data_IF_007167973509
#
_entry.id   IF_007167973509
#
_cell.length_a   1.000
_cell.length_b   1.000
_cell.length_c   1.000
_cell.angle_alpha   90.00
_cell.angle_beta   90.00
_cell.angle_gamma   90.00
#
_symmetry.space_group_name_H-M   'P 1'
#
loop_
_entity.id
_entity.type
_entity.pdbx_description
1 polymer ?
#
# COMPACT_ATOMS: atom_id res chain seq x y z
N UNK A 1 -15.76 -7.96 -15.99
CA UNK A 1 -15.59 -7.69 -15.05
C UNK A 1 -15.82 -5.88 -14.51
N UNK A 2 -16.01 -5.54 -13.49
CA UNK A 2 -16.39 -3.98 -14.18
C UNK A 2 -16.18 -3.26 -12.83
N UNK A 3 -16.12 -2.32 -11.77
CA UNK A 3 -15.44 -1.66 -10.75
C UNK A 3 -16.60 -1.74 -9.76
N UNK A 4 -18.12 -1.92 -10.33
CA UNK A 4 -19.27 -2.76 -9.39
C UNK A 4 -19.15 -3.94 -8.77
N UNK A 5 -18.68 -4.75 -10.01
CA UNK A 5 -18.82 -6.57 -9.52
C UNK A 5 -17.20 -6.29 -8.65
N UNK A 6 -16.30 -5.74 -8.80
CA UNK A 6 -14.80 -5.74 -7.93
C UNK A 6 -14.90 -5.16 -7.16
N UNK A 7 -15.59 -4.43 -6.90
CA UNK A 7 -16.44 -3.36 -5.32
C UNK A 7 -17.01 -4.61 -4.34
N UNK A 8 -18.23 -4.92 -5.26
CA UNK A 8 -18.96 -6.29 -4.29
C UNK A 8 -18.17 -7.76 -3.74
N UNK A 9 -17.30 -8.19 -4.82
CA UNK A 9 -16.37 -8.73 -4.18
C UNK A 9 -15.47 -8.69 -3.39
N UNK A 10 -14.74 -7.61 -3.64
CA UNK A 10 -14.30 -6.86 -2.29
C UNK A 10 -15.08 -7.20 -0.60
N UNK A 11 -16.06 -6.29 -0.45
CA UNK A 11 -17.13 -6.75 0.33
C UNK A 11 -17.00 -8.12 0.71
N UNK A 12 -17.72 -9.29 -0.14
CA UNK A 12 -17.68 -10.13 0.07
C UNK A 12 -16.34 -10.75 1.21
N UNK A 13 -15.13 -10.87 0.42
CA UNK A 13 -14.30 -11.24 0.92
C UNK A 13 -14.04 -10.40 2.42
N UNK A 14 -14.17 -8.96 2.65
CA UNK A 14 -14.02 -8.11 3.92
C UNK A 14 -15.44 -9.15 4.75
N UNK A 15 -16.76 -9.33 4.66
CA UNK A 15 -17.50 -10.04 5.01
C UNK A 15 -17.08 -11.58 6.06
N UNK A 16 -16.31 -12.30 4.65
CA UNK A 16 -15.91 -13.69 4.89
C UNK A 16 -14.86 -13.39 5.92
N UNK A 17 -14.00 -12.84 6.00
CA UNK A 17 -12.56 -13.28 6.25
C UNK A 17 -12.22 -11.64 7.41
N UNK A 18 -13.05 -10.79 7.75
CA UNK A 18 -12.64 -9.30 8.53
C UNK A 18 -13.62 -8.76 9.14
N UNK A 19 -14.44 -8.46 9.35
CA UNK A 19 -15.97 -8.18 9.51
C UNK A 19 -16.68 -8.93 10.18
N UNK A 20 -16.19 -9.61 11.16
CA UNK A 20 -16.58 -10.03 12.41
C UNK A 20 -16.83 -9.69 13.58
N UNK A 21 -18.27 -10.19 13.96
CA UNK A 21 -19.04 -9.89 15.43
C UNK A 21 -18.52 -10.54 16.64
N UNK A 22 -17.76 -9.51 17.40
CA UNK A 22 -17.40 -9.91 18.87
C UNK A 22 -18.31 -10.50 19.88
N UNK A 23 -18.48 -11.08 20.35
CA UNK A 23 -19.54 -10.88 22.22
C UNK A 23 -18.77 -10.74 23.38
N UNK A 24 -19.22 -9.65 23.91
CA UNK A 24 -18.84 -9.97 25.03
C UNK A 24 -19.79 -9.56 26.31
N UNK A 25 -19.21 -10.20 27.53
CA UNK A 25 -20.25 -10.30 28.65
C UNK A 25 -20.70 -9.11 29.17
N UNK A 26 -19.73 -7.86 29.01
CA UNK A 26 -20.72 -6.56 29.43
C UNK A 26 -20.92 -5.74 28.42
N UNK A 27 -20.71 -5.71 27.28
CA UNK A 27 -20.77 -4.60 26.46
C UNK A 27 -22.09 -5.19 24.99
N UNK A 28 -22.71 -6.76 25.12
CA UNK A 28 -23.14 -7.51 24.24
C UNK A 28 -22.11 -7.58 23.41
N UNK A 29 -23.39 -7.73 21.52
CA UNK A 29 -22.21 -7.92 20.47
C UNK A 29 -22.44 -6.71 19.90
N UNK A 30 -21.06 -6.30 19.13
CA UNK A 30 -20.90 -5.72 18.44
C UNK A 30 -19.76 -5.84 17.15
N UNK A 31 -19.59 -5.51 16.12
CA UNK A 31 -18.64 -5.47 14.82
C UNK A 31 -17.86 -4.97 15.19
N UNK A 32 -16.45 -5.84 14.67
CA UNK A 32 -14.73 -5.81 15.29
C UNK A 32 -14.35 -4.35 14.66
N UNK A 33 -15.10 -3.65 13.63
CA UNK A 33 -15.10 -2.54 13.05
C UNK A 33 -15.31 -1.55 13.92
N UNK A 34 -16.04 -1.56 15.06
CA UNK A 34 -16.65 -0.47 15.73
C UNK A 34 -16.04 -0.27 17.12
N UNK A 35 -15.84 0.53 17.99
CA UNK A 35 -15.40 1.02 19.36
C UNK A 35 -15.90 0.55 19.87
N UNK A 36 -16.07 -0.58 21.00
CA UNK A 36 -16.63 -1.01 22.16
C UNK A 36 -17.43 -0.46 22.65
N UNK A 37 -16.79 0.92 23.45
CA UNK A 37 -17.34 2.21 24.48
C UNK A 37 -18.05 3.14 23.52
N UNK A 38 -18.35 3.20 22.01
CA UNK A 38 -19.36 3.88 21.53
C UNK A 38 -20.52 3.51 20.98
N UNK A 39 -22.18 4.08 21.35
CA UNK A 39 -23.01 3.29 21.18
C UNK A 39 -23.23 3.52 19.12
N UNK A 40 -22.69 5.22 19.69
CA UNK A 40 -22.72 5.21 18.29
C UNK A 40 -21.92 4.73 16.73
N UNK A 41 -21.11 4.39 17.50
CA UNK A 41 -19.82 3.53 16.05
C UNK A 41 -20.43 2.35 16.52
N UNK A 42 -21.01 1.81 17.30
CA UNK A 42 -21.45 -0.15 17.19
C UNK A 42 -22.56 0.38 16.40
N UNK A 43 -23.85 1.08 16.60
CA UNK A 43 -24.97 1.26 15.47
C UNK A 43 -24.29 1.17 14.32
N UNK A 44 -23.31 2.23 13.55
CA UNK A 44 -22.83 2.28 12.57
C UNK A 44 -22.10 1.15 12.05
N UNK A 45 -21.88 0.82 12.73
CA UNK A 45 -20.87 -0.78 12.68
C UNK A 45 -21.73 -1.74 11.78
N UNK A 46 -22.99 -1.59 12.89
CA UNK A 46 -24.11 -3.03 12.69
C UNK A 46 -24.93 -2.51 11.23
N UNK A 47 -25.32 -1.04 11.35
CA UNK A 47 -25.74 -0.82 9.60
C UNK A 47 -24.95 -1.04 8.48
N UNK A 48 -23.36 -0.81 8.32
CA UNK A 48 -22.88 -0.66 7.58
C UNK A 48 -22.64 -3.01 7.00
N UNK A 49 -22.34 -3.40 8.47
CA UNK A 49 -22.41 -5.11 8.07
C UNK A 49 -24.02 -5.67 8.27
N UNK A 50 -24.91 -4.96 7.80
CA UNK A 50 -26.40 -5.19 7.48
C UNK A 50 -26.40 -5.24 6.18
N UNK A 51 -25.11 -3.79 5.80
CA UNK A 51 -26.05 -3.28 4.16
C UNK A 51 -25.01 -4.07 3.27
N UNK A 52 -23.90 -4.75 4.08
CA UNK A 52 -23.08 -5.18 2.60
C UNK A 52 -22.55 -6.61 3.14
N UNK A 53 -22.81 -7.33 4.47
CA UNK A 53 -23.01 -9.07 4.74
C UNK A 53 -24.27 -9.83 4.51
N UNK A 54 -24.38 -10.35 3.98
CA UNK A 54 -25.74 -11.14 3.78
C UNK A 54 -26.30 -11.82 5.51
N UNK A 55 -25.08 -12.16 6.13
CA UNK A 55 -25.64 -12.57 7.60
C UNK A 55 -24.32 -12.41 8.46
N UNK A 56 -24.11 -12.03 10.01
CA UNK A 56 -22.94 -11.79 10.94
C UNK A 56 -22.58 -12.79 10.78
N UNK A 57 -20.78 -12.90 10.90
CA UNK A 57 -19.67 -13.80 11.27
C UNK A 57 -19.27 -13.77 12.56
N UNK A 58 -19.99 -14.45 13.11
CA UNK A 58 -19.38 -14.47 14.79
C UNK A 58 -18.09 -14.97 15.64
N UNK A 59 -17.33 -14.10 16.31
CA UNK A 59 -15.64 -14.84 16.64
C UNK A 59 -14.86 -13.74 17.11
N UNK A 60 -14.05 -14.27 17.07
CA UNK A 60 -13.24 -13.02 17.65
C UNK A 60 -11.79 -13.06 16.78
N UNK A 61 -10.97 -11.91 16.65
CA UNK A 61 -9.74 -11.71 15.58
C UNK A 61 -8.86 -10.46 16.08
N UNK A 62 -7.48 -11.14 16.66
CA UNK A 62 -7.07 -10.16 17.27
C UNK A 62 -6.92 -8.70 15.77
N UNK A 63 -5.89 -7.67 16.56
CA UNK A 63 -5.42 -7.01 15.98
C UNK A 63 -4.88 -6.97 14.42
N UNK A 64 -3.72 -7.53 14.84
CA UNK A 64 -2.79 -7.76 14.05
C UNK A 64 -3.33 -8.27 12.68
N UNK A 65 -4.13 -9.88 13.31
CA UNK A 65 -4.56 -11.02 12.26
C UNK A 65 -5.46 -9.95 11.31
N UNK A 66 -6.37 -8.67 11.89
CA UNK A 66 -7.28 -8.06 11.39
C UNK A 66 -6.69 -6.80 10.20
N UNK A 67 -5.56 -6.53 10.45
CA UNK A 67 -4.24 -5.59 10.11
C UNK A 67 -3.89 -6.79 8.71
N UNK A 68 -3.65 -7.67 8.86
CA UNK A 68 -2.95 -8.28 7.49
C UNK A 68 -4.02 -8.64 6.86
N UNK A 69 -5.15 -9.43 7.35
CA UNK A 69 -6.19 -9.62 6.72
C UNK A 69 -6.71 -7.95 5.44
N UNK A 70 -6.69 -6.98 6.28
CA UNK A 70 -7.03 -5.79 5.66
C UNK A 70 -6.42 -5.28 4.42
N UNK A 71 -4.95 -5.71 4.89
CA UNK A 71 -4.22 -5.42 3.69
C UNK A 71 -4.11 -6.30 2.56
N UNK A 72 -4.45 -7.75 2.55
CA UNK A 72 -4.01 -8.36 1.65
C UNK A 72 -5.73 -8.39 0.97
N UNK A 73 -6.94 -8.06 1.44
CA UNK A 73 -8.10 -7.84 0.49
C UNK A 73 -7.70 -7.04 -0.25
N UNK A 74 -7.41 -5.63 0.51
CA UNK A 74 -7.32 -4.42 -0.29
C UNK A 74 -6.34 -4.45 -1.44
N UNK A 75 -5.03 -4.52 -1.39
CA UNK A 75 -3.91 -5.42 -2.34
C UNK A 75 -4.76 -6.10 -3.53
N UNK A 76 -5.20 -7.22 -3.19
CA UNK A 76 -5.63 -8.11 -4.37
C UNK A 76 -7.08 -7.26 -5.33
N UNK A 77 -7.30 -6.31 -4.59
CA UNK A 77 -9.08 -5.16 -5.22
C UNK A 77 -8.44 -4.65 -5.53
N UNK A 78 -6.92 -3.65 -5.64
CA UNK A 78 -6.48 -2.66 -5.85
C UNK A 78 -6.19 -3.12 -7.54
N UNK A 79 -4.85 -4.30 -7.01
CA UNK A 79 -4.49 -5.07 -8.52
C UNK A 79 -5.13 -5.26 -9.35
N UNK A 80 -6.59 -5.73 -9.14
CA UNK A 80 -7.63 -6.44 -10.38
C UNK A 80 -8.50 -5.32 -10.70
N UNK A 81 -8.54 -4.12 -10.04
CA UNK A 81 -9.15 -3.03 -10.54
C UNK A 81 -8.62 -2.08 -10.66
N UNK A 82 -7.09 -1.95 -10.70
CA UNK A 82 -5.90 -1.06 -11.53
C UNK A 82 -5.88 -1.84 -13.10
N UNK A 83 -6.03 -3.07 -12.87
CA UNK A 83 -5.32 -4.18 -13.94
C UNK A 83 -6.90 -3.34 -15.17
N UNK A 84 -7.89 -3.31 -15.17
CA UNK A 84 -9.01 -2.56 -16.24
C UNK A 84 -8.28 -1.00 -16.71
N UNK A 85 -7.77 -1.00 -16.05
CA UNK A 85 -7.13 0.18 -16.62
C UNK A 85 -5.85 0.60 -16.91
N UNK A 86 -5.81 -0.29 -17.77
CA UNK A 86 -4.35 -0.58 -18.65
C UNK A 86 -4.29 0.06 -19.27
N UNK A 87 -5.25 0.35 -20.39
CA UNK A 87 -5.51 1.20 -20.87
C UNK A 87 -4.90 2.84 -21.54
N UNK A 88 -5.72 3.09 -20.08
CA UNK A 88 -6.02 5.09 -19.49
C UNK A 88 -3.89 5.20 -19.26
N UNK A 89 -3.78 4.05 -18.17
CA UNK A 89 -2.32 3.82 -17.67
C UNK A 89 -1.49 2.84 -18.06
N UNK A 90 -1.03 2.42 -19.00
CA UNK A 90 0.09 1.82 -19.38
C UNK A 90 1.12 1.25 -18.78
N UNK A 91 1.99 -0.05 -18.88
CA UNK A 91 2.73 -0.36 -17.67
C UNK A 91 2.52 -1.66 -16.94
N UNK A 92 3.81 -2.26 -16.46
CA UNK A 92 4.00 -3.61 -15.75
C UNK A 92 4.34 -2.46 -14.59
N UNK A 93 3.02 -3.81 -13.55
CA UNK A 93 2.59 -3.12 -12.49
C UNK A 93 2.79 -4.11 -11.26
N UNK A 94 3.54 -3.68 -10.31
CA UNK A 94 3.52 -4.66 -8.92
C UNK A 94 3.11 -4.49 -8.20
N UNK A 95 2.09 -5.03 -7.12
CA UNK A 95 1.67 -5.30 -5.98
C UNK A 95 2.18 -5.62 -4.70
N UNK A 96 2.50 -5.09 -3.64
CA UNK A 96 3.47 -5.69 -2.32
C UNK A 96 3.07 -5.27 -0.88
N UNK A 97 2.67 -5.96 -0.30
CA UNK A 97 2.20 -5.47 1.33
C UNK A 97 3.82 -5.21 2.21
N UNK A 98 3.90 -4.26 2.78
CA UNK A 98 5.07 -4.62 3.89
C UNK A 98 6.17 -4.27 3.24
N UNK A 99 6.58 -3.83 1.85
CA UNK A 99 7.65 -3.78 1.43
C UNK A 99 8.56 -2.11 1.17
N UNK A 100 9.92 -2.43 2.00
CA UNK A 100 10.61 -0.85 2.33
C UNK A 100 10.57 0.16 1.25
N UNK A 101 10.16 1.28 1.45
CA UNK A 101 10.41 2.24 0.49
C UNK A 101 11.69 2.34 -0.19
N UNK A 102 12.95 1.77 0.55
CA UNK A 102 14.11 1.89 0.47
C UNK A 102 14.41 0.34 -0.79
N UNK A 103 13.66 -0.23 -1.42
CA UNK A 103 13.56 -1.28 -2.35
C UNK A 103 13.14 -0.66 -3.46
N UNK A 104 12.66 0.92 -3.32
CA UNK A 104 12.64 1.57 -4.97
C UNK A 104 13.53 2.54 -5.30
N UNK A 105 13.37 3.05 -6.02
CA UNK A 105 14.37 3.81 -6.87
C UNK A 105 14.62 5.32 -6.77
N UNK A 106 13.59 5.92 -5.99
CA UNK A 106 13.57 7.10 -6.28
C UNK A 106 13.82 6.92 -4.22
N UNK A 107 13.79 6.55 -3.61
CA UNK A 107 14.28 6.26 -2.10
C UNK A 107 15.67 5.39 -1.76
N UNK A 108 16.35 4.89 -2.81
CA UNK A 108 17.45 3.63 -2.59
C UNK A 108 18.64 3.96 -2.01
N UNK A 109 19.13 5.54 -1.80
CA UNK A 109 20.04 5.95 -0.99
C UNK A 109 19.77 5.97 0.47
N UNK A 110 18.35 5.56 0.56
CA UNK A 110 18.09 5.06 2.31
C UNK A 110 18.55 3.75 2.63
N UNK A 111 18.43 3.00 1.82
CA UNK A 111 19.17 1.74 2.14
C UNK A 111 20.53 1.92 2.72
N UNK A 112 21.33 2.86 1.60
CA UNK A 112 22.53 3.31 1.97
C UNK A 112 22.78 3.73 3.96
N UNK A 113 21.54 4.95 3.69
CA UNK A 113 21.84 5.31 5.30
C UNK A 113 21.72 4.64 6.15
N UNK A 114 21.02 3.83 5.83
CA UNK A 114 20.28 2.78 7.04
C UNK A 114 21.64 1.83 7.24
N UNK A 115 22.23 1.40 6.29
CA UNK A 115 23.41 0.56 6.49
C UNK A 115 24.42 1.56 6.97
N UNK A 116 25.10 2.84 7.00
CA UNK A 116 25.91 3.62 7.41
C UNK A 116 25.05 3.69 9.20
N UNK A 117 23.89 4.37 9.28
CA UNK A 117 23.56 4.56 10.43
C UNK A 117 23.25 3.15 11.81
N UNK A 118 23.12 1.81 10.84
CA UNK A 118 23.76 0.74 12.03
C UNK A 118 24.78 0.53 12.63
N UNK A 119 26.09 1.31 12.19
CA UNK A 119 27.34 0.91 12.38
C UNK A 119 27.32 2.26 13.16
N UNK A 120 26.73 3.35 12.91
CA UNK A 120 27.19 4.61 14.00
C UNK A 120 26.12 4.89 15.22
N UNK A 121 26.31 4.94 16.40
CA UNK A 121 25.43 4.73 17.57
C UNK A 121 25.06 6.62 17.87
N UNK A 122 26.01 7.54 17.38
CA UNK A 122 25.87 8.93 17.31
C UNK A 122 24.69 8.95 16.27
N UNK A 123 24.99 8.52 14.76
CA UNK A 123 24.31 9.03 13.75
C UNK A 123 22.98 8.31 13.73
N UNK A 124 22.74 7.57 14.56
CA UNK A 124 21.57 6.77 15.01
C UNK A 124 20.59 7.58 16.01
N UNK A 125 21.35 8.09 17.05
CA UNK A 125 20.62 9.39 17.75
C UNK A 125 19.68 10.70 17.26
N UNK A 126 20.91 10.70 16.02
CA UNK A 126 20.35 12.20 15.75
C UNK A 126 19.57 12.45 13.93
N UNK A 127 19.41 11.03 13.70
CA UNK A 127 18.73 10.81 12.59
C UNK A 127 17.55 10.10 12.78
N UNK A 128 17.19 9.62 13.68
CA UNK A 128 16.03 8.92 14.28
C UNK A 128 16.51 7.36 13.43
N UNK A 129 14.61 6.71 13.68
CA UNK A 129 14.97 5.65 12.96
C UNK A 129 13.53 5.37 11.72
N UNK A 130 13.11 6.75 11.86
CA UNK A 130 11.94 6.90 10.78
C UNK A 130 12.47 7.29 9.19
N UNK A 131 12.77 6.72 8.80
CA UNK A 131 13.92 6.36 7.66
C UNK A 131 13.40 4.86 6.89
N UNK A 132 13.02 4.23 7.91
CA UNK A 132 13.09 2.63 7.60
C UNK A 132 11.12 2.57 7.59
N UNK A 133 11.03 3.09 6.47
CA UNK A 133 9.22 2.88 6.25
C UNK A 133 9.08 1.85 5.84
N UNK A 134 8.14 0.94 5.85
CA UNK A 134 7.12 -0.12 4.78
C UNK A 134 5.95 0.28 4.98
N UNK A 135 5.26 1.04 4.11
CA UNK A 135 3.80 0.92 3.96
C UNK A 135 3.27 -0.32 3.78
N UNK A 136 1.61 -0.13 4.24
CA UNK A 136 0.44 -1.37 4.32
C UNK A 136 0.62 -2.15 2.89
N UNK A 137 0.71 -0.89 2.02
CA UNK A 137 0.64 -1.35 0.41
C UNK A 137 1.54 -0.37 -0.34
N UNK A 138 2.42 -1.46 -1.13
CA UNK A 138 3.16 -0.12 -2.13
C UNK A 138 2.68 -0.70 -3.47
N UNK A 139 2.26 0.08 -4.45
CA UNK A 139 2.22 0.15 -5.45
C UNK A 139 3.40 0.88 -6.51
N UNK A 140 4.12 -0.04 -7.13
CA UNK A 140 5.45 0.11 -8.16
C UNK A 140 5.34 -0.18 -9.69
N UNK A 141 5.73 0.55 -10.26
CA UNK A 141 5.97 0.59 -11.99
C UNK A 141 7.48 -0.21 -12.35
N UNK A 142 7.70 -1.06 -13.17
CA UNK A 142 8.41 -1.67 -14.01
C UNK A 142 9.37 -0.64 -14.82
N UNK A 143 10.23 -0.10 -15.11
CA UNK A 143 11.06 0.24 -16.52
C UNK A 143 10.58 -0.27 -17.66
N UNK A 144 10.74 0.04 -18.89
CA UNK A 144 10.59 -0.37 -19.72
C UNK A 144 11.62 -0.50 -20.94
N UNK A 145 11.62 -1.22 -22.01
CA UNK A 145 12.82 -2.00 -22.86
C UNK A 145 12.66 -0.75 -23.32
N UNK A 146 13.67 -0.47 -24.68
CA UNK A 146 13.91 0.14 -25.53
C UNK A 146 12.82 -0.65 -26.89
N UNK A 147 12.95 -1.38 -27.09
CA UNK A 147 11.81 -1.94 -27.72
C UNK A 147 10.35 -1.46 -27.43
N UNK A 148 10.18 -1.37 -26.22
CA UNK A 148 8.63 -1.40 -26.02
C UNK A 148 8.50 0.25 -26.11
N UNK A 149 9.68 1.10 -26.00
CA UNK A 149 9.12 2.86 -26.38
C UNK A 149 9.55 2.81 -27.75
N UNK A 150 10.34 2.00 -28.23
CA UNK A 150 10.38 2.21 -30.35
C UNK A 150 9.04 1.43 -30.61
N UNK A 151 8.15 0.91 -30.41
CA UNK A 151 6.87 0.40 -30.88
C UNK A 151 6.17 0.83 -31.44
N UNK A 152 5.77 2.11 -31.40
CA UNK A 152 5.16 3.27 -32.09
C UNK A 152 5.90 4.31 -32.69
N UNK A 153 6.83 3.65 -33.40
CA UNK A 153 8.03 4.68 -34.11
C UNK A 153 9.91 4.50 -33.46
N UNK A 154 10.72 4.98 -34.25
CA UNK A 154 11.78 5.22 -34.00
C UNK A 154 12.28 6.35 -33.02
N UNK A 155 12.12 6.06 -31.49
CA UNK A 155 12.27 6.94 -30.41
C UNK A 155 13.69 7.26 -29.49
N UNK A 156 14.15 5.77 -29.71
CA UNK A 156 15.49 5.82 -29.27
C UNK A 156 16.11 5.16 -29.97
N UNK A 157 17.75 5.38 -30.46
CA UNK A 157 18.73 4.89 -31.40
C UNK A 157 20.12 4.24 -30.02
N UNK A 158 20.46 3.86 -29.96
CA UNK A 158 20.84 3.32 -29.07
C UNK A 158 22.55 3.50 -29.24
N UNK A 159 23.15 4.31 -30.47
CA UNK A 159 23.53 5.02 -30.77
C UNK A 159 24.00 6.62 -30.18
N UNK A 160 22.64 7.14 -30.27
CA UNK A 160 22.58 8.49 -29.71
C UNK A 160 22.59 8.84 -27.71
N UNK A 161 23.30 9.18 -27.58
CA UNK A 161 23.48 9.42 -26.22
C UNK A 161 21.99 10.16 -25.77
N UNK A 162 21.31 9.93 -25.72
CA UNK A 162 20.08 10.53 -25.15
C UNK A 162 19.41 9.97 -24.42
N UNK A 163 18.53 10.52 -23.22
CA UNK A 163 17.70 10.21 -22.63
C UNK A 163 18.77 8.83 -21.11
N UNK A 164 19.63 9.01 -21.29
CA UNK A 164 20.28 7.94 -20.47
C UNK A 164 20.42 8.10 -19.14
N UNK A 165 19.57 9.41 -18.41
CA UNK A 165 19.62 9.16 -16.84
C UNK A 165 17.66 9.11 -16.46
N UNK A 166 17.23 8.60 -17.85
CA UNK A 166 15.66 8.85 -16.81
C UNK A 166 15.63 7.29 -16.44
N UNK A 167 14.98 6.86 -15.30
CA UNK A 167 14.61 5.56 -14.45
C UNK A 167 13.37 4.88 -15.18
N UNK A 168 12.86 5.86 -15.87
CA UNK A 168 12.11 4.85 -17.46
C UNK A 168 12.33 3.75 -18.00
N UNK A 169 13.95 4.07 -18.87
CA UNK A 169 14.18 3.26 -19.75
C UNK A 169 15.40 2.23 -18.98
N UNK A 170 14.80 1.23 -19.12
CA UNK A 170 15.38 -0.22 -18.44
C UNK A 170 16.76 -0.02 -18.94
N UNK A 171 17.77 0.01 -20.10
CA UNK A 171 18.50 0.00 -20.43
C UNK A 171 20.01 1.21 -19.89
N UNK A 172 18.93 1.66 -19.01
CA UNK A 172 20.03 2.97 -18.22
C UNK A 172 20.36 2.48 -17.23
N UNK A 173 20.28 0.87 -16.46
CA UNK A 173 20.85 0.40 -15.47
C UNK A 173 21.12 -1.01 -15.25
N UNK A 174 21.85 -1.12 -15.13
CA UNK A 174 22.30 -2.69 -15.30
C UNK A 174 21.33 -3.73 -13.79
N UNK A 175 20.43 -3.07 -13.04
CA UNK A 175 19.66 -3.64 -12.22
C UNK A 175 18.53 -2.05 -12.20
N UNK A 176 17.60 -2.46 -12.93
CA UNK A 176 16.52 -1.48 -13.12
C UNK A 176 15.62 -1.35 -11.92
N UNK A 177 15.38 -0.21 -11.40
CA UNK A 177 15.07 0.17 -10.42
C UNK A 177 13.61 -0.30 -10.56
N UNK A 178 12.54 -0.59 -9.74
CA UNK A 178 11.39 -0.23 -9.20
C UNK A 178 10.64 1.41 -9.40
N UNK A 179 9.99 1.89 -9.91
CA UNK A 179 9.38 3.45 -9.48
C UNK A 179 7.91 3.05 -8.71
N UNK A 180 8.05 3.78 -7.85
CA UNK A 180 6.91 3.60 -6.64
C UNK A 180 6.31 4.73 -7.07
N UNK A 181 4.93 4.20 -7.34
CA UNK A 181 3.81 4.93 -7.79
C UNK A 181 3.16 5.21 -6.99
N UNK A 182 2.61 4.34 -5.36
CA UNK A 182 1.89 4.81 -4.83
C UNK A 182 1.93 3.68 -3.83
N UNK A 183 2.23 4.90 -2.57
CA UNK A 183 1.90 3.99 -1.05
C UNK A 183 0.43 4.33 -0.43
N UNK A 184 0.08 3.08 -0.04
CA UNK A 184 -1.25 3.03 0.63
C UNK A 184 -1.41 2.77 1.72
N UNK A 185 -1.53 3.15 2.73
CA UNK A 185 -1.94 2.90 4.22
C UNK A 185 -3.39 2.38 4.48
N UNK A 186 -3.52 1.31 4.82
CA UNK A 186 -4.54 0.41 5.47
C UNK A 186 -4.79 0.40 7.12
N UNK A 187 -6.01 0.85 7.22
CA UNK A 187 -6.63 0.85 9.27
C UNK A 187 -7.52 0.30 9.23
N UNK A 188 -8.52 -0.60 9.79
CA UNK A 188 -9.14 -0.93 9.99
C UNK A 188 -10.29 -0.56 11.16
N UNK A 189 -9.77 -0.13 11.77
CA UNK A 189 -10.27 1.07 12.79
C UNK A 189 -8.97 2.12 12.82
N UNK A 190 -9.84 3.60 13.45
CA UNK A 190 -8.83 4.73 13.51
C UNK A 190 -9.38 4.91 15.00
N UNK A 191 -8.13 5.38 15.50
CA UNK A 191 -8.18 6.47 16.66
C UNK A 191 -7.16 7.65 16.41
N UNK A 192 -7.65 8.54 17.43
CA UNK A 192 -7.07 9.97 16.93
C UNK A 192 -5.55 10.41 16.67
N UNK A 193 -4.88 9.00 17.85
CA UNK A 193 -3.12 8.62 18.13
C UNK A 193 -2.51 7.89 16.53
N UNK A 194 -3.35 6.95 16.31
CA UNK A 194 -2.89 6.39 15.21
C UNK A 194 -3.37 6.92 14.17
N UNK A 195 -3.81 8.07 14.21
CA UNK A 195 -4.38 8.87 12.63
C UNK A 195 -3.29 9.52 12.27
N UNK A 196 -2.05 9.97 13.13
CA UNK A 196 -1.08 10.68 13.04
C UNK A 196 -0.05 10.37 12.21
N UNK A 197 0.65 8.87 12.50
CA UNK A 197 1.10 7.84 11.82
C UNK A 197 1.16 8.40 10.45
N UNK A 198 0.08 8.31 10.21
CA UNK A 198 -0.20 8.26 8.08
C UNK A 198 0.21 9.38 8.09
N UNK A 199 0.46 11.05 8.62
CA UNK A 199 0.71 11.92 7.99
C UNK A 199 2.44 11.76 8.38
N UNK A 200 3.14 11.40 9.51
CA UNK A 200 4.35 10.99 9.45
C UNK A 200 5.06 10.52 8.30
N UNK A 201 4.52 9.16 7.88
CA UNK A 201 4.52 8.19 6.99
C UNK A 201 4.47 9.50 5.40
N UNK A 202 3.39 9.88 5.54
CA UNK A 202 3.42 11.01 4.17
C UNK A 202 4.60 11.92 4.00
N UNK A 203 5.33 12.50 5.39
CA UNK A 203 6.15 13.34 4.92
C UNK A 203 7.48 12.60 5.11
N UNK A 204 7.99 11.80 5.38
CA UNK A 204 8.66 11.24 4.98
C UNK A 204 8.88 10.63 3.48
N UNK A 205 7.96 10.17 3.28
CA UNK A 205 8.06 10.03 1.40
C UNK A 205 8.59 11.46 0.71
N UNK A 206 8.07 12.45 1.12
CA UNK A 206 8.26 13.35 0.96
C UNK A 206 9.34 14.07 0.73
N UNK A 207 10.21 13.91 1.86
CA UNK A 207 11.60 14.58 2.54
C UNK A 207 12.70 13.93 1.75
N UNK A 208 12.23 12.55 1.58
CA UNK A 208 13.58 11.75 0.91
C UNK A 208 13.16 11.29 0.16
N UNK A 209 12.09 11.95 -1.37
CA UNK A 209 12.07 10.90 -2.48
C UNK A 209 13.25 11.77 -3.28
N UNK A 210 13.80 11.12 -4.48
CA UNK A 210 14.88 11.42 -5.09
C UNK A 210 13.73 11.26 -7.16
N UNK A 211 13.01 12.53 -7.55
CA UNK A 211 12.75 11.84 -8.76
C UNK A 211 10.87 12.11 -8.42
N UNK A 212 10.54 12.13 -9.33
CA UNK A 212 8.80 11.64 -9.39
C UNK A 212 8.43 9.94 -9.83
#
# INVERSE_FOLDING_TARGET
MNFSHLRKNYHLQICKNLLIVNKDSKKGEYPNNADSNSKISIKIAWEILNQICEKPVYGSLSVQKASTIFQQVTKDFLEKSFALLRHIRPGKWLYSINTPISSFGQYKDLAKIEKVVKISQALATSLGSDYIMSPDIVVGREPVSDQEINKAGKLIDNNEAIATLTPLREANFEYPEVILHASISCKWTLRSDRAQNSRTEALNLIRNRKGH
#
